data_IF_540156121605
#
_entry.id   IF_540156121605
#
_cell.length_a   1.000
_cell.length_b   1.000
_cell.length_c   1.000
_cell.angle_alpha   90.00
_cell.angle_beta   90.00
_cell.angle_gamma   90.00
#
_symmetry.space_group_name_H-M   'P 1'
#
loop_
_entity.id
_entity.type
_entity.pdbx_description
1 polymer ?
#
# COMPACT_ATOMS: atom_id res chain seq x y z
N UNK A 1 27.02 -18.10 8.14
CA UNK A 1 26.61 -19.38 8.71
C UNK A 1 26.20 -19.30 9.94
N UNK A 2 25.62 -19.70 11.13
CA UNK A 2 25.78 -19.63 12.46
C UNK A 2 25.47 -21.31 12.63
N UNK A 3 26.49 -22.08 13.27
CA UNK A 3 25.60 -23.33 13.31
C UNK A 3 24.58 -23.95 14.09
N UNK A 4 24.17 -25.07 12.80
CA UNK A 4 22.94 -25.55 12.92
C UNK A 4 22.58 -26.70 14.11
N UNK A 5 22.01 -26.28 15.55
CA UNK A 5 22.45 -26.91 16.35
C UNK A 5 21.36 -28.24 16.10
N UNK A 6 22.12 -28.96 15.98
CA UNK A 6 20.92 -30.17 16.16
C UNK A 6 20.28 -30.32 17.25
N UNK A 7 18.92 -30.53 17.28
CA UNK A 7 17.85 -30.52 18.66
C UNK A 7 17.96 -31.83 19.52
N UNK A 8 18.38 -31.57 20.78
CA UNK A 8 18.78 -32.74 21.42
C UNK A 8 17.28 -33.82 21.87
N UNK A 9 16.03 -33.13 21.88
CA UNK A 9 14.86 -33.43 21.92
C UNK A 9 13.53 -32.83 20.97
N UNK A 10 12.15 -33.47 21.51
CA UNK A 10 11.34 -32.90 20.26
C UNK A 10 11.04 -31.98 21.03
N UNK A 11 10.88 -31.04 21.78
CA UNK A 11 10.43 -29.52 22.27
C UNK A 11 11.47 -28.63 21.67
N UNK A 12 12.75 -29.04 21.36
CA UNK A 12 14.09 -28.07 21.08
C UNK A 12 13.95 -28.12 19.49
N UNK A 13 13.27 -29.36 18.63
CA UNK A 13 13.46 -29.61 17.72
C UNK A 13 12.11 -28.95 17.20
N UNK A 14 10.13 -28.77 17.89
CA UNK A 14 9.69 -28.21 17.46
C UNK A 14 9.69 -26.67 17.15
N UNK A 15 10.59 -26.02 18.69
CA UNK A 15 10.96 -24.77 18.49
C UNK A 15 11.98 -24.60 17.31
N UNK A 16 12.75 -25.11 16.69
CA UNK A 16 13.71 -24.52 15.80
C UNK A 16 12.71 -24.71 14.51
N UNK A 17 12.09 -25.57 14.24
CA UNK A 17 11.05 -25.57 13.31
C UNK A 17 10.37 -24.56 13.24
N UNK A 18 9.29 -24.06 14.30
CA UNK A 18 8.52 -22.93 14.25
C UNK A 18 9.44 -21.65 13.97
N UNK A 19 10.87 -21.52 14.00
CA UNK A 19 11.73 -20.75 13.79
C UNK A 19 12.31 -20.43 12.10
N UNK A 20 12.02 -21.47 11.62
CA UNK A 20 12.00 -21.75 10.15
C UNK A 20 11.30 -21.14 8.99
N UNK A 21 11.67 -20.50 7.73
CA UNK A 21 11.50 -20.48 7.20
C UNK A 21 10.06 -20.59 6.33
N UNK A 22 8.65 -19.94 6.56
CA UNK A 22 7.28 -20.01 6.31
C UNK A 22 6.99 -19.65 4.84
N UNK A 23 6.03 -20.05 4.32
CA UNK A 23 5.27 -19.69 3.36
C UNK A 23 4.15 -18.73 3.82
N UNK A 24 3.60 -18.61 5.03
CA UNK A 24 2.40 -18.03 5.44
C UNK A 24 3.23 -17.55 6.43
N UNK A 25 3.85 -16.51 6.97
CA UNK A 25 4.64 -15.73 7.80
C UNK A 25 3.38 -16.17 8.60
N UNK A 26 4.19 -15.57 10.36
CA UNK A 26 3.44 -15.69 11.39
C UNK A 26 3.66 -14.25 11.67
N UNK A 27 2.96 -13.85 12.61
CA UNK A 27 3.09 -12.26 13.69
C UNK A 27 4.24 -12.02 13.91
N UNK A 28 4.83 -10.88 13.20
CA UNK A 28 5.81 -10.31 14.33
C UNK A 28 6.51 -9.77 15.26
N UNK A 29 7.36 -10.63 15.95
CA UNK A 29 7.98 -10.17 17.27
C UNK A 29 8.63 -8.94 17.49
N UNK A 30 8.59 -8.37 18.46
CA UNK A 30 8.83 -6.96 18.30
C UNK A 30 9.29 -6.98 19.98
N UNK A 31 10.50 -6.07 20.01
CA UNK A 31 11.32 -6.22 21.38
C UNK A 31 11.43 -4.85 21.57
N UNK A 32 10.94 -4.70 22.71
CA UNK A 32 11.20 -3.46 23.57
C UNK A 32 12.47 -3.00 24.06
N UNK A 33 13.06 -2.39 24.15
CA UNK A 33 14.65 -1.66 24.69
C UNK A 33 14.83 -0.46 25.17
N UNK A 34 15.33 -0.33 26.77
CA UNK A 34 16.03 0.68 27.37
C UNK A 34 17.65 1.21 27.10
N UNK A 35 17.79 2.06 26.95
CA UNK A 35 18.76 1.91 26.66
C UNK A 35 19.79 2.85 28.08
N UNK A 36 20.69 3.35 27.82
CA UNK A 36 21.09 3.43 29.62
C UNK A 36 20.52 4.62 29.76
N UNK A 37 20.33 5.89 29.04
CA UNK A 37 19.27 6.57 29.53
C UNK A 37 18.06 7.08 28.72
N UNK A 38 17.14 7.27 29.21
CA UNK A 38 15.44 6.88 28.62
C UNK A 38 14.55 8.33 30.21
N UNK A 39 14.23 8.99 29.28
CA UNK A 39 13.51 10.25 30.10
C UNK A 39 11.72 9.63 30.16
N UNK A 40 11.32 10.02 30.82
CA UNK A 40 9.73 9.65 31.20
C UNK A 40 8.74 9.32 30.18
N UNK A 41 8.86 10.63 29.07
CA UNK A 41 8.12 10.44 28.12
C UNK A 41 8.64 8.96 27.20
N UNK A 42 9.77 8.76 26.94
CA UNK A 42 10.52 7.50 26.13
C UNK A 42 9.93 6.16 27.01
N UNK A 43 9.42 6.53 28.16
CA UNK A 43 9.15 4.88 28.92
C UNK A 43 7.63 4.80 28.96
N UNK A 44 7.11 5.95 29.02
CA UNK A 44 5.26 6.06 28.40
C UNK A 44 5.54 5.53 26.95
N UNK A 45 5.91 6.13 26.23
CA UNK A 45 5.92 5.26 24.97
C UNK A 45 6.83 4.27 24.62
N UNK A 46 7.40 3.53 25.45
CA UNK A 46 7.80 1.69 25.60
C UNK A 46 6.77 1.09 25.96
N UNK A 47 5.98 1.89 27.10
CA UNK A 47 4.89 1.16 27.75
C UNK A 47 4.06 0.59 27.08
N UNK A 48 3.54 2.05 26.43
CA UNK A 48 1.72 1.72 26.31
C UNK A 48 1.92 1.28 24.46
N UNK A 49 3.58 1.48 24.05
CA UNK A 49 3.74 0.73 22.18
C UNK A 49 3.62 -0.59 22.52
N UNK A 50 3.63 -1.11 23.76
CA UNK A 50 4.05 -2.79 23.80
C UNK A 50 2.81 -2.83 24.42
N UNK A 51 2.20 -2.96 25.08
CA UNK A 51 0.36 -2.68 25.44
C UNK A 51 -0.58 -3.02 23.87
N UNK A 52 -0.32 -1.71 23.06
CA UNK A 52 -0.95 -1.59 21.98
C UNK A 52 -0.65 -2.77 20.94
N UNK A 53 0.78 -3.01 21.28
CA UNK A 53 1.49 -4.26 20.19
C UNK A 53 0.44 -5.95 20.05
N UNK A 54 0.16 -6.04 21.38
CA UNK A 54 -0.71 -6.91 22.25
C UNK A 54 0.90 -7.95 22.69
N UNK A 55 0.55 -8.22 24.01
CA UNK A 55 1.54 -8.62 24.84
C UNK A 55 1.80 -10.22 24.30
N UNK A 56 1.56 -11.02 23.50
CA UNK A 56 1.82 -12.40 22.70
C UNK A 56 3.00 -12.03 22.12
N UNK A 57 2.98 -11.39 21.37
CA UNK A 57 3.61 -11.03 20.34
C UNK A 57 5.01 -9.85 20.12
N UNK A 58 5.23 -9.54 21.65
CA UNK A 58 6.08 -8.49 22.29
C UNK A 58 6.38 -8.44 23.05
N UNK A 59 8.15 -8.54 23.58
CA UNK A 59 9.21 -8.64 24.62
C UNK A 59 9.41 -7.48 25.14
N UNK A 60 9.20 -7.40 26.14
CA UNK A 60 10.05 -5.70 26.97
C UNK A 60 11.00 -6.33 28.04
N UNK A 61 12.36 -5.93 27.47
CA UNK A 61 13.78 -5.93 28.55
C UNK A 61 13.16 -5.51 29.24
N UNK A 62 13.45 -5.70 30.61
CA UNK A 62 13.79 -4.87 32.13
C UNK A 62 14.91 -4.48 32.31
N UNK A 63 16.48 -5.14 31.96
CA UNK A 63 17.44 -4.66 31.96
C UNK A 63 17.79 -3.30 30.99
N UNK A 64 18.47 -2.11 31.39
CA UNK A 64 19.01 -0.93 30.07
C UNK A 64 20.24 -1.89 29.64
N UNK A 65 20.24 -1.56 28.62
CA UNK A 65 21.03 -1.54 27.37
C UNK A 65 21.98 -0.68 26.80
N UNK A 66 23.23 -0.47 26.80
CA UNK A 66 24.37 0.02 25.87
C UNK A 66 23.81 -0.78 24.59
N UNK A 67 23.41 0.73 23.89
CA UNK A 67 23.03 0.26 22.17
C UNK A 67 23.11 1.70 21.37
N UNK A 68 23.98 1.70 20.34
CA UNK A 68 23.53 2.50 19.32
C UNK A 68 23.66 2.14 18.00
N UNK A 69 22.15 2.32 18.07
CA UNK A 69 21.46 0.98 16.43
C UNK A 69 22.33 1.86 15.03
N UNK A 70 22.52 3.30 15.01
CA UNK A 70 23.10 3.76 13.74
C UNK A 70 24.71 3.99 13.92
N UNK A 71 25.30 2.84 14.97
CA UNK A 71 26.91 2.97 15.04
C UNK A 71 27.28 1.57 15.20
N UNK A 72 26.46 0.19 15.68
CA UNK A 72 26.80 -1.07 15.83
C UNK A 72 25.59 -1.27 15.45
N UNK A 73 24.80 -2.41 14.80
CA UNK A 73 23.64 -3.67 14.78
C UNK A 73 24.14 -4.58 15.34
N UNK A 74 25.45 -5.27 15.64
CA UNK A 74 26.17 -6.06 16.01
C UNK A 74 24.41 -6.74 17.37
N UNK A 75 24.60 -6.25 17.89
CA UNK A 75 23.57 -6.52 19.26
C UNK A 75 22.10 -6.30 19.21
N UNK A 76 21.71 -5.83 17.50
CA UNK A 76 20.13 -6.53 17.41
C UNK A 76 20.13 -7.68 16.47
N UNK A 77 21.22 -7.52 15.73
CA UNK A 77 21.15 -9.55 15.14
C UNK A 77 21.24 -10.05 16.04
N UNK A 78 21.97 -10.48 17.28
CA UNK A 78 22.21 -10.89 18.28
C UNK A 78 20.53 -11.25 19.19
N UNK A 79 20.18 -10.09 19.16
CA UNK A 79 19.20 -10.66 19.52
C UNK A 79 17.64 -10.86 18.66
N UNK A 80 17.58 -10.50 17.48
CA UNK A 80 16.74 -10.91 16.52
C UNK A 80 16.99 -12.31 16.27
N UNK A 81 18.17 -12.92 16.74
CA UNK A 81 18.15 -14.26 16.24
C UNK A 81 17.85 -15.07 17.46
N UNK A 82 18.60 -14.51 18.96
CA UNK A 82 18.04 -14.96 20.17
C UNK A 82 16.32 -15.04 20.55
N UNK A 83 16.15 -14.25 19.86
CA UNK A 83 13.90 -14.00 20.69
C UNK A 83 13.26 -14.51 18.93
N UNK A 84 13.58 -15.00 17.99
CA UNK A 84 12.95 -15.09 16.70
C UNK A 84 12.13 -13.66 16.50
N UNK A 85 13.17 -12.29 16.42
CA UNK A 85 12.09 -11.07 16.55
C UNK A 85 12.59 -10.25 15.45
N UNK A 86 11.33 -9.80 14.50
CA UNK A 86 11.84 -8.96 13.50
C UNK A 86 11.54 -7.21 13.50
N UNK A 87 11.05 -6.98 14.65
CA UNK A 87 10.80 -5.94 15.15
C UNK A 87 11.53 -5.16 16.20
N UNK A 88 11.79 -4.21 16.33
CA UNK A 88 12.72 -3.41 17.73
C UNK A 88 12.10 -2.14 17.72
N UNK A 89 11.99 -1.86 19.01
CA UNK A 89 12.07 -0.21 19.36
C UNK A 89 12.80 -0.32 20.57
N UNK A 90 13.53 0.87 20.87
CA UNK A 90 14.62 1.36 21.60
C UNK A 90 14.82 2.57 21.95
N UNK A 91 14.41 2.86 23.10
CA UNK A 91 14.27 3.81 23.83
C UNK A 91 15.30 5.08 24.29
N UNK A 92 16.01 5.72 24.39
CA UNK A 92 16.86 6.96 24.14
C UNK A 92 17.01 8.12 24.54
N UNK A 93 17.64 8.71 25.47
CA UNK A 93 17.64 10.30 25.87
C UNK A 93 18.97 10.83 25.48
N UNK A 94 19.32 11.93 25.17
CA UNK A 94 20.28 12.42 25.15
C UNK A 94 20.41 13.68 25.13
N UNK A 95 21.39 14.58 24.78
CA UNK A 95 21.47 16.28 24.59
C UNK A 95 21.23 16.36 23.01
N UNK A 96 21.68 15.51 22.87
CA UNK A 96 21.95 15.81 21.49
C UNK A 96 20.16 15.40 20.54
N UNK A 97 19.64 14.84 20.93
CA UNK A 97 18.53 13.65 20.53
C UNK A 97 17.62 13.44 22.04
N UNK A 98 16.87 14.41 22.43
CA UNK A 98 16.11 14.20 23.46
C UNK A 98 15.04 13.23 23.37
N UNK A 99 14.58 12.55 24.10
CA UNK A 99 13.24 11.50 23.80
C UNK A 99 13.06 10.79 22.59
N UNK A 100 14.03 10.17 22.60
CA UNK A 100 13.97 9.72 21.15
C UNK A 100 13.77 7.58 21.35
N UNK A 101 12.62 7.59 20.24
CA UNK A 101 12.40 6.13 19.99
C UNK A 101 12.95 6.00 18.63
N UNK A 102 13.56 5.12 18.43
CA UNK A 102 14.38 4.39 17.01
C UNK A 102 13.71 2.76 16.64
N UNK A 103 12.91 3.34 16.00
CA UNK A 103 12.04 1.42 15.27
C UNK A 103 12.93 0.92 14.27
N UNK A 104 13.19 -0.36 14.06
CA UNK A 104 13.82 -0.96 13.78
C UNK A 104 13.37 -2.29 12.88
N UNK A 105 13.00 -2.55 11.49
CA UNK A 105 13.01 -3.86 11.10
C UNK A 105 13.97 -4.82 10.64
N UNK A 106 14.08 -6.02 10.82
CA UNK A 106 15.15 -6.75 10.57
C UNK A 106 14.43 -7.79 9.31
N UNK A 107 15.36 -8.43 8.39
CA UNK A 107 14.76 -9.39 7.25
C UNK A 107 16.32 -9.98 7.60
N UNK A 108 15.90 -11.52 7.37
CA UNK A 108 17.24 -12.60 8.09
C UNK A 108 17.80 -12.33 8.88
N UNK A 109 17.51 -11.48 9.91
CA UNK A 109 18.28 -11.77 11.14
C UNK A 109 18.83 -10.01 10.63
N UNK A 110 18.97 -9.40 9.51
CA UNK A 110 19.46 -8.19 9.21
C UNK A 110 19.02 -7.00 9.37
N UNK A 111 19.68 -6.24 9.76
CA UNK A 111 18.84 -4.94 9.58
C UNK A 111 17.92 -3.97 8.49
N UNK A 112 17.36 -4.01 7.89
CA UNK A 112 16.30 -3.86 6.94
C UNK A 112 16.42 -2.02 7.05
N UNK A 113 15.62 -1.58 7.66
CA UNK A 113 15.63 -0.38 7.70
C UNK A 113 15.79 0.45 9.24
N UNK A 114 16.28 1.63 9.44
CA UNK A 114 15.62 2.19 10.80
C UNK A 114 15.21 3.82 10.47
N UNK A 115 14.36 4.30 11.44
CA UNK A 115 13.53 5.54 11.61
C UNK A 115 13.62 6.07 13.04
N UNK A 116 14.34 7.20 13.28
CA UNK A 116 14.31 7.90 14.38
C UNK A 116 13.38 8.86 14.92
N UNK A 117 12.43 8.76 15.82
CA UNK A 117 11.52 9.66 16.24
C UNK A 117 11.15 10.07 17.09
N UNK A 118 11.48 11.58 17.60
CA UNK A 118 11.79 12.45 18.95
C UNK A 118 10.30 12.45 19.53
N UNK A 119 9.96 12.33 20.52
CA UNK A 119 8.97 12.77 21.12
C UNK A 119 8.39 13.85 21.71
N UNK A 120 7.73 14.50 21.25
CA UNK A 120 7.77 16.01 21.51
C UNK A 120 6.63 16.00 22.81
N UNK A 121 5.21 15.28 22.45
CA UNK A 121 4.44 15.28 23.50
C UNK A 121 3.63 14.34 23.85
N UNK A 122 3.57 13.34 24.58
CA UNK A 122 3.33 12.14 25.63
C UNK A 122 1.58 11.83 26.60
N UNK A 123 1.09 11.65 26.13
CA UNK A 123 -0.26 11.24 27.06
C UNK A 123 -0.56 9.77 27.13
N UNK A 124 -0.34 9.09 28.39
CA UNK A 124 -0.49 7.74 28.60
C UNK A 124 -2.20 7.48 28.69
N UNK A 125 -2.52 6.05 28.20
CA UNK A 125 -3.53 5.64 28.26
C UNK A 125 -4.56 5.87 29.51
N UNK A 126 -3.68 6.18 30.70
CA UNK A 126 -3.78 5.82 32.11
C UNK A 126 -4.84 7.54 32.64
N UNK A 127 -4.42 8.52 31.70
CA UNK A 127 -4.53 10.02 32.04
C UNK A 127 -5.54 10.26 30.96
N UNK A 128 -6.10 9.65 30.10
CA UNK A 128 -7.64 9.87 29.58
C UNK A 128 -8.38 9.11 30.01
N UNK A 129 -9.60 10.06 30.32
CA UNK A 129 -10.90 9.37 30.92
C UNK A 129 -11.38 8.55 29.99
N UNK A 130 -11.97 7.53 30.26
CA UNK A 130 -13.17 7.18 28.85
C UNK A 130 -13.17 5.29 29.43
N UNK A 131 -13.89 5.10 28.69
CA UNK A 131 -13.74 3.44 28.27
C UNK A 131 -12.70 2.97 27.73
N UNK A 132 -12.16 1.68 27.97
CA UNK A 132 -11.57 1.30 27.41
C UNK A 132 -11.32 0.16 26.75
N UNK A 133 -10.49 -0.13 25.41
CA UNK A 133 -10.59 -1.35 24.62
C UNK A 133 -10.07 -2.54 25.08
N UNK A 134 -10.89 -3.80 24.73
CA UNK A 134 -10.29 -4.96 25.17
C UNK A 134 -8.64 -5.47 24.75
N UNK A 135 -7.83 -6.02 25.65
CA UNK A 135 -6.24 -5.94 24.59
C UNK A 135 -6.08 -6.73 23.81
N UNK A 136 -5.29 -7.00 22.98
CA UNK A 136 -4.89 -7.64 21.73
C UNK A 136 -5.61 -7.95 20.61
N UNK A 137 -6.66 -6.62 20.13
CA UNK A 137 -7.45 -6.13 19.46
C UNK A 137 -6.84 -6.04 18.00
N UNK A 138 -6.92 -5.95 17.12
CA UNK A 138 -6.44 -5.28 15.94
C UNK A 138 -7.33 -4.17 15.49
N UNK A 139 -5.95 -2.84 15.67
CA UNK A 139 -6.61 -1.70 15.42
C UNK A 139 -6.93 -1.46 13.73
N UNK A 140 -7.74 -0.73 13.43
CA UNK A 140 -8.26 0.17 12.40
C UNK A 140 -6.75 1.15 12.10
N UNK A 141 -6.57 1.27 11.20
CA UNK A 141 -5.33 2.04 10.90
C UNK A 141 -5.74 3.25 9.91
N UNK A 142 -5.73 4.42 10.24
CA UNK A 142 -5.74 5.76 9.65
C UNK A 142 -4.68 6.71 9.22
N UNK A 143 -4.30 6.93 8.21
CA UNK A 143 -2.89 8.03 7.90
C UNK A 143 -3.88 8.72 7.28
N UNK A 144 -3.85 10.23 7.89
CA UNK A 144 -3.91 11.54 6.96
C UNK A 144 -2.97 12.62 6.69
N UNK A 145 -2.48 12.98 5.31
CA UNK A 145 -2.13 14.12 5.27
C UNK A 145 -1.37 13.66 4.00
N UNK A 146 -1.46 14.23 2.51
CA UNK A 146 -0.45 14.07 1.24
C UNK A 146 0.43 13.53 1.38
N UNK A 147 1.43 13.77 2.64
CA UNK A 147 3.04 13.93 2.57
C UNK A 147 3.55 12.33 2.66
N UNK A 148 2.49 11.82 3.26
CA UNK A 148 2.21 10.15 3.39
C UNK A 148 2.64 9.52 2.17
N UNK A 149 2.62 9.77 0.86
CA UNK A 149 2.45 9.07 -0.30
C UNK A 149 3.71 9.70 -1.29
N UNK A 150 3.95 11.15 -0.90
CA UNK A 150 5.17 11.87 -1.57
C UNK A 150 6.55 11.45 -0.37
N UNK A 151 6.49 11.99 0.45
CA UNK A 151 7.92 12.15 1.01
C UNK A 151 8.25 10.31 1.23
N UNK A 152 9.70 9.88 0.93
CA UNK A 152 9.94 8.69 1.17
C UNK A 152 10.12 8.44 2.39
N UNK A 153 10.39 9.21 3.73
CA UNK A 153 10.67 8.62 4.83
C UNK A 153 9.28 9.03 5.47
N UNK A 154 8.66 9.04 4.91
CA UNK A 154 7.15 8.86 5.96
C UNK A 154 6.51 8.22 5.04
N UNK A 155 6.78 7.54 3.69
CA UNK A 155 6.74 6.10 3.22
C UNK A 155 7.21 5.40 3.71
N UNK A 156 8.18 4.84 4.05
CA UNK A 156 9.10 4.32 5.08
C UNK A 156 8.45 3.72 6.44
N UNK A 157 8.31 5.29 7.00
CA UNK A 157 7.28 5.58 8.51
C UNK A 157 5.89 4.61 8.43
N UNK A 158 4.68 4.81 7.01
CA UNK A 158 3.87 4.58 7.37
C UNK A 158 3.83 2.68 6.90
N UNK A 159 4.90 2.48 6.16
CA UNK A 159 5.30 1.11 6.04
C UNK A 159 5.48 0.24 6.99
N UNK A 160 6.09 0.56 7.71
CA UNK A 160 6.86 0.34 9.43
C UNK A 160 5.53 0.26 10.14
N UNK A 161 4.57 1.09 10.39
CA UNK A 161 3.52 1.43 11.47
C UNK A 161 2.60 0.30 11.25
N UNK A 162 2.17 0.05 9.99
CA UNK A 162 1.82 -0.74 8.81
C UNK A 162 1.94 -1.69 10.15
N UNK A 163 3.41 -2.66 9.73
CA UNK A 163 3.81 -3.72 9.68
C UNK A 163 4.19 -4.08 11.26
N UNK A 164 3.98 -2.77 11.69
CA UNK A 164 3.88 -2.60 13.19
C UNK A 164 3.06 -3.37 13.85
N UNK A 165 1.56 -2.55 13.51
CA UNK A 165 -0.18 -2.48 14.22
C UNK A 165 -0.62 -3.28 13.60
N UNK A 166 -0.68 -4.39 12.50
CA UNK A 166 -1.51 -5.06 11.61
C UNK A 166 -1.71 -6.57 12.75
N UNK A 167 -0.61 -6.68 13.48
CA UNK A 167 -0.57 -7.72 14.34
C UNK A 167 -0.87 -9.10 13.04
N UNK A 168 -1.56 -10.01 13.78
CA UNK A 168 -1.97 -11.50 13.27
C UNK A 168 -2.58 -11.03 11.82
N UNK A 169 -2.63 -11.96 10.82
CA UNK A 169 -3.30 -11.98 9.70
C UNK A 169 -4.69 -12.89 9.60
N UNK A 170 -6.12 -11.89 9.89
CA UNK A 170 -7.20 -12.65 9.89
C UNK A 170 -8.32 -12.46 8.69
N UNK A 171 -8.72 -13.85 8.14
CA UNK A 171 -9.26 -13.83 7.52
C UNK A 171 -11.22 -13.51 7.49
N UNK A 172 -11.40 -13.06 9.16
CA UNK A 172 -12.55 -12.42 8.85
C UNK A 172 -12.26 -11.66 10.52
N UNK A 173 -13.09 -10.90 10.38
CA UNK A 173 -13.05 -9.67 11.72
C UNK A 173 -14.72 -9.67 11.87
N UNK A 174 -15.05 -10.12 13.50
CA UNK A 174 -16.39 -9.31 14.11
C UNK A 174 -16.55 -7.85 14.09
N UNK A 175 -17.13 -7.48 13.32
CA UNK A 175 -17.38 -5.99 13.18
C UNK A 175 -18.30 -5.37 14.58
N UNK A 176 -18.79 -5.92 15.65
CA UNK A 176 -19.13 -5.36 17.01
C UNK A 176 -18.20 -5.51 17.93
N UNK A 177 -17.45 -6.74 18.02
CA UNK A 177 -16.87 -6.48 19.23
C UNK A 177 -15.31 -7.19 18.43
N UNK A 178 -14.84 -7.25 17.55
CA UNK A 178 -13.40 -7.24 17.04
C UNK A 178 -12.87 -5.50 16.68
N UNK A 179 -13.79 -4.54 16.50
CA UNK A 179 -13.48 -2.98 15.96
C UNK A 179 -13.58 -2.46 16.86
N UNK A 180 -12.98 -2.22 17.59
CA UNK A 180 -13.15 -1.23 19.00
C UNK A 180 -12.59 -0.10 19.32
N UNK A 181 -11.02 0.08 18.23
CA UNK A 181 -10.55 1.24 18.21
C UNK A 181 -9.57 1.59 16.85
N UNK A 182 -9.50 3.10 16.52
CA UNK A 182 -8.61 3.48 15.54
C UNK A 182 -7.54 3.96 16.19
N UNK A 183 -6.35 3.66 15.78
CA UNK A 183 -4.86 4.55 15.33
C UNK A 183 -4.98 5.80 14.55
N UNK A 184 -4.88 6.42 14.49
CA UNK A 184 -5.23 7.66 13.63
C UNK A 184 -3.66 8.75 13.75
N UNK A 185 -3.02 8.08 12.64
CA UNK A 185 -1.37 8.80 12.37
C UNK A 185 -1.75 10.42 11.43
N UNK A 186 -1.65 11.25 11.87
CA UNK A 186 -1.69 12.58 11.02
C UNK A 186 -0.25 13.43 11.05
N UNK A 187 -0.23 14.23 9.76
CA UNK A 187 0.77 14.96 9.32
C UNK A 187 0.06 16.75 9.90
N UNK A 188 0.87 17.02 10.55
CA UNK A 188 0.52 18.38 11.33
C UNK A 188 0.55 19.42 10.80
N UNK A 189 0.31 21.03 10.99
CA UNK A 189 0.27 21.60 9.80
C UNK A 189 1.65 22.78 10.21
N UNK A 190 2.28 22.78 9.22
CA UNK A 190 3.31 24.14 9.49
C UNK A 190 3.19 24.67 9.18
N UNK A 191 2.71 25.80 10.61
CA UNK A 191 2.67 27.35 10.64
C UNK A 191 3.75 27.92 10.20
N UNK A 192 4.12 29.38 9.94
CA UNK A 192 4.63 30.31 9.19
C UNK A 192 6.49 29.84 10.04
N UNK A 193 7.79 29.37 8.82
CA UNK A 193 8.73 28.84 8.82
C UNK A 193 9.86 28.19 10.12
N UNK A 194 8.96 27.02 9.83
CA UNK A 194 9.74 25.79 10.73
C UNK A 194 9.32 25.48 11.56
N UNK A 195 8.16 25.61 12.32
CA UNK A 195 7.76 25.85 14.16
C UNK A 195 6.31 25.09 13.60
N UNK A 196 6.06 23.40 13.97
CA UNK A 196 4.96 23.42 13.95
C UNK A 196 4.40 22.73 15.95
N UNK A 197 3.49 23.28 16.38
CA UNK A 197 3.11 23.62 17.34
C UNK A 197 2.56 21.64 17.85
N UNK A 198 3.13 21.62 18.94
CA UNK A 198 2.91 19.72 19.76
C UNK A 198 1.04 20.44 20.22
N UNK A 199 0.49 19.74 19.68
CA UNK A 199 -1.36 19.34 20.14
C UNK A 199 -1.63 19.21 21.67
N UNK A 200 -0.80 18.66 22.15
CA UNK A 200 -0.40 17.85 23.38
C UNK A 200 0.57 19.00 24.53
N UNK A 201 0.65 20.04 24.02
CA UNK A 201 1.56 21.00 24.94
C UNK A 201 0.68 21.90 25.74
N UNK A 202 0.97 21.78 27.14
CA UNK A 202 0.28 22.87 28.10
C UNK A 202 0.13 24.39 27.60
N UNK A 203 -0.96 24.52 28.10
CA UNK A 203 -1.30 26.06 27.85
C UNK A 203 -0.95 26.60 29.05
N UNK A 204 0.54 27.51 28.29
CA UNK A 204 0.85 28.66 29.46
C UNK A 204 1.58 29.19 28.17
N UNK A 205 1.72 30.19 26.97
CA UNK A 205 2.42 30.92 27.06
C UNK A 205 1.27 31.70 26.70
N UNK A 206 1.60 33.10 27.06
CA UNK A 206 1.01 34.31 27.14
C UNK A 206 1.16 34.87 25.63
N UNK A 207 -0.07 35.42 25.20
CA UNK A 207 0.25 36.38 23.93
C UNK A 207 0.65 37.61 24.19
N UNK A 208 2.33 37.81 23.69
CA UNK A 208 2.68 39.10 23.31
C UNK A 208 2.35 39.70 21.99
N UNK A 209 1.04 40.54 22.20
CA UNK A 209 0.67 41.36 20.75
C UNK A 209 1.61 42.13 20.51
N UNK A 210 2.24 41.92 19.20
CA UNK A 210 3.49 43.25 18.43
C UNK A 210 2.21 43.53 17.24
N UNK A 211 2.55 44.77 17.32
CA UNK A 211 1.84 45.95 16.61
C UNK A 211 2.37 45.76 15.33
N UNK A 212 2.09 45.77 13.79
CA UNK A 212 2.45 46.09 12.39
C UNK A 212 3.13 47.32 12.27
N UNK A 213 4.41 47.70 12.28
CA UNK A 213 4.60 49.03 11.64
C UNK A 213 5.01 48.42 9.74
N UNK A 214 4.00 49.18 8.85
CA UNK A 214 4.38 49.59 7.61
C UNK A 214 5.52 50.52 7.57
N UNK A 215 6.63 50.11 6.85
CA UNK A 215 7.04 50.77 5.83
C UNK A 215 7.28 49.89 4.60
N UNK A 216 7.12 50.86 3.50
CA UNK A 216 7.13 50.33 1.68
C UNK A 216 8.66 50.25 1.20
N UNK A 217 9.15 48.80 0.86
CA UNK A 217 10.18 49.07 0.12
C UNK A 217 9.83 48.27 -1.65
N UNK A 218 10.85 48.65 -2.71
CA UNK A 218 10.46 49.04 -3.70
C UNK A 218 10.39 47.24 -4.27
N UNK A 219 10.15 47.18 -5.44
CA UNK A 219 10.18 45.80 -6.11
C UNK A 219 11.16 45.37 -6.89
N UNK A 220 12.33 44.06 -6.87
CA UNK A 220 13.43 44.48 -7.22
C UNK A 220 13.48 43.19 -8.02
N UNK A 221 13.88 43.43 -9.37
CA UNK A 221 13.63 42.39 -10.62
C UNK A 221 13.99 40.25 -10.36
N UNK A 222 13.48 39.45 -11.49
CA UNK A 222 14.12 38.61 -11.40
C UNK A 222 15.02 38.41 -12.10
N UNK A 223 15.77 37.55 -11.84
CA UNK A 223 17.38 36.98 -12.16
C UNK A 223 17.04 36.20 -12.90
N UNK A 224 17.74 35.47 -14.11
CA UNK A 224 17.17 34.70 -15.24
C UNK A 224 17.32 33.46 -14.70
N UNK A 225 16.62 32.27 -14.93
CA UNK A 225 16.76 31.12 -15.00
C UNK A 225 17.62 30.33 -15.96
N UNK A 226 19.27 29.79 -15.10
CA UNK A 226 19.88 29.10 -15.76
C UNK A 226 20.02 27.73 -15.26
N UNK A 227 20.18 26.60 -16.07
CA UNK A 227 20.24 25.41 -16.81
C UNK A 227 20.99 24.35 -15.37
N UNK A 228 19.88 23.54 -15.21
CA UNK A 228 20.45 22.30 -14.35
C UNK A 228 21.60 22.38 -13.59
N UNK A 229 21.62 22.43 -12.57
CA UNK A 229 22.61 21.46 -11.32
C UNK A 229 22.10 20.49 -10.37
N UNK A 230 22.76 19.20 -10.57
CA UNK A 230 21.89 17.93 -9.94
C UNK A 230 21.63 17.97 -8.44
N UNK A 231 22.35 19.27 -7.97
CA UNK A 231 22.00 19.70 -6.13
C UNK A 231 20.37 20.01 -5.96
N UNK A 232 19.57 19.73 -6.96
CA UNK A 232 17.80 20.21 -6.37
C UNK A 232 17.67 19.32 -5.46
N UNK A 233 18.24 17.92 -5.22
CA UNK A 233 17.17 17.24 -3.90
C UNK A 233 17.99 17.06 -3.27
N UNK A 234 19.28 18.19 -2.31
CA UNK A 234 19.51 18.49 -1.61
C UNK A 234 18.55 19.52 -1.03
N UNK A 235 18.00 20.70 -1.62
CA UNK A 235 17.61 21.70 -0.98
C UNK A 235 15.62 21.75 -0.79
N UNK A 236 15.31 20.69 -1.03
CA UNK A 236 13.90 20.13 -0.23
C UNK A 236 14.28 19.38 1.08
N UNK A 237 15.38 18.98 1.10
CA UNK A 237 15.89 18.31 2.76
C UNK A 237 15.80 19.23 3.83
N UNK A 238 15.98 20.75 3.55
CA UNK A 238 15.75 21.78 4.46
C UNK A 238 14.85 21.96 5.30
N UNK A 239 13.71 21.61 4.86
CA UNK A 239 12.76 22.64 5.43
C UNK A 239 12.40 21.43 6.79
N UNK A 240 11.78 21.52 7.86
CA UNK A 240 11.72 20.95 8.65
C UNK A 240 10.42 20.38 8.51
N UNK A 241 10.38 18.58 8.55
CA UNK A 241 8.97 18.19 8.49
C UNK A 241 8.37 18.32 9.82
N UNK A 242 6.62 18.64 8.99
CA UNK A 242 5.74 18.56 10.18
C UNK A 242 5.86 17.56 10.99
N UNK A 243 5.17 18.20 12.35
CA UNK A 243 5.09 17.05 13.86
C UNK A 243 3.70 16.13 12.90
N UNK A 244 4.28 14.70 13.62
CA UNK A 244 3.54 13.47 13.11
C UNK A 244 2.60 13.71 14.45
N UNK A 245 1.35 13.63 14.47
CA UNK A 245 0.47 12.93 15.46
C UNK A 245 -0.28 11.68 15.68
N UNK A 246 0.26 10.61 16.69
CA UNK A 246 -0.24 9.75 16.82
C UNK A 246 -1.51 9.58 18.14
N UNK A 247 -2.29 9.03 17.71
CA UNK A 247 -3.66 9.08 18.29
C UNK A 247 -4.44 8.09 17.92
N UNK A 248 -4.61 7.30 19.37
CA UNK A 248 -5.42 6.74 19.56
C UNK A 248 -6.97 6.71 20.03
N UNK A 249 -8.39 6.60 19.07
CA UNK A 249 -9.28 6.32 19.53
C UNK A 249 -10.49 5.25 19.69
N UNK A 250 -11.56 5.51 20.10
CA UNK A 250 -12.18 4.46 20.10
C UNK A 250 -13.73 4.84 19.45
N UNK A 251 -14.31 3.47 19.03
CA UNK A 251 -14.74 3.71 17.95
C UNK A 251 -16.49 3.50 18.43
N UNK A 252 -17.36 4.18 18.40
CA UNK A 252 -18.48 3.94 18.59
C UNK A 252 -19.96 4.13 17.68
N UNK A 253 -20.58 3.00 17.63
CA UNK A 253 -21.12 2.83 16.73
C UNK A 253 -22.80 3.30 17.25
N UNK A 254 -23.65 4.02 16.28
CA UNK A 254 -24.91 4.72 16.87
C UNK A 254 -25.63 4.34 15.59
N UNK A 255 -26.97 4.33 15.64
CA UNK A 255 -28.08 4.11 14.87
C UNK A 255 -27.96 5.06 14.00
N UNK A 256 -28.12 5.21 12.83
CA UNK A 256 -28.25 6.17 11.53
C UNK A 256 -29.44 6.27 11.07
N UNK A 257 -30.23 4.79 11.06
CA UNK A 257 -31.49 4.64 10.21
C UNK A 257 -31.15 4.16 8.98
N UNK A 258 -30.05 3.77 8.08
CA UNK A 258 -29.58 3.53 7.01
C UNK A 258 -28.71 2.09 7.63
N UNK A 259 -28.08 1.61 6.85
CA UNK A 259 -27.42 -0.05 6.60
C UNK A 259 -25.82 0.10 7.37
N UNK A 260 -25.29 1.27 7.19
CA UNK A 260 -24.24 2.11 7.84
C UNK A 260 -24.52 2.94 8.70
N UNK A 261 -23.66 2.39 10.29
CA UNK A 261 -24.03 2.68 11.44
C UNK A 261 -23.29 4.33 11.29
N UNK A 262 -23.67 5.44 12.54
CA UNK A 262 -23.16 6.84 12.99
C UNK A 262 -22.06 6.68 13.46
N UNK A 263 -20.87 6.64 12.69
CA UNK A 263 -19.57 6.68 13.53
C UNK A 263 -19.21 7.68 14.30
N UNK A 264 -18.75 7.77 15.89
CA UNK A 264 -18.61 8.62 16.90
C UNK A 264 -17.08 7.99 17.38
N UNK A 265 -16.51 8.94 17.68
CA UNK A 265 -14.48 8.23 18.03
C UNK A 265 -14.99 9.34 19.56
N UNK A 266 -14.29 8.59 20.28
CA UNK A 266 -14.05 8.89 21.37
C UNK A 266 -12.64 8.95 22.09
N UNK A 267 -11.79 9.64 22.61
CA UNK A 267 -10.38 9.35 22.55
C UNK A 267 -9.87 8.40 23.75
N UNK A 268 -8.83 7.35 23.42
CA UNK A 268 -8.75 6.31 24.26
C UNK A 268 -7.43 6.66 25.06
N UNK A 269 -6.64 7.24 24.31
CA UNK A 269 -4.95 6.50 24.35
C UNK A 269 -4.22 5.76 23.97
N UNK A 270 -2.83 5.42 23.90
CA UNK A 270 -2.09 6.70 23.93
C UNK A 270 -1.88 7.77 23.08
N UNK A 271 -2.10 8.95 23.21
CA UNK A 271 -1.32 9.91 22.47
C UNK A 271 0.12 10.54 21.82
N UNK A 272 0.49 10.70 21.01
CA UNK A 272 1.92 11.02 20.98
C UNK A 272 2.30 12.07 19.50
N UNK A 273 3.19 13.13 20.21
CA UNK A 273 3.92 13.99 19.11
C UNK A 273 4.99 13.51 18.54
N UNK A 274 5.34 13.28 17.59
CA UNK A 274 6.41 12.71 17.14
C UNK A 274 6.79 13.97 15.56
N UNK A 275 8.43 13.92 16.01
CA UNK A 275 9.55 14.58 14.89
C UNK A 275 9.87 13.46 13.98
N UNK A 276 10.05 13.42 13.03
CA UNK A 276 10.95 12.84 12.36
C UNK A 276 12.38 13.12 12.46
N UNK A 277 13.48 12.37 12.65
CA UNK A 277 14.76 12.29 12.63
C UNK A 277 15.81 11.50 11.59
N UNK A 278 16.71 11.08 12.26
CA UNK A 278 17.62 9.90 11.13
C UNK A 278 16.67 8.69 10.97
N UNK A 279 16.91 8.28 9.31
CA UNK A 279 16.67 7.17 8.36
C UNK A 279 17.50 6.96 8.07
N UNK A 280 18.12 5.05 8.13
CA UNK A 280 18.33 4.55 7.58
C UNK A 280 17.31 4.07 6.42
N UNK A 281 17.58 4.13 5.04
CA UNK A 281 16.83 3.12 4.37
C UNK A 281 17.20 1.86 3.72
N UNK A 282 16.63 1.00 3.31
CA UNK A 282 17.52 -0.30 3.22
C UNK A 282 17.59 -0.31 1.88
N UNK A 283 18.61 -0.83 1.51
CA UNK A 283 19.61 -1.31 -0.15
C UNK A 283 18.66 -1.99 -0.75
N UNK A 284 18.78 -1.81 -1.83
CA UNK A 284 17.73 -1.96 -2.90
C UNK A 284 17.80 -3.53 -2.89
N UNK A 285 18.81 -4.08 -2.97
CA UNK A 285 18.95 -5.99 -3.24
C UNK A 285 18.06 -6.64 -2.35
N UNK A 286 18.46 -5.96 -0.99
CA UNK A 286 17.73 -6.41 0.37
C UNK A 286 16.74 -5.85 0.55
N UNK A 287 16.10 -5.09 0.16
CA UNK A 287 14.73 -4.38 -0.40
C UNK A 287 14.33 -5.53 -1.51
N UNK A 288 14.45 -6.00 -2.31
CA UNK A 288 14.01 -6.56 -3.37
C UNK A 288 13.71 -7.97 -2.94
N UNK A 289 14.80 -8.78 -2.02
CA UNK A 289 14.61 -9.97 -1.38
C UNK A 289 13.72 -10.00 -0.95
N UNK A 290 12.84 -9.13 0.40
CA UNK A 290 12.38 -9.07 1.29
C UNK A 290 10.78 -8.81 0.83
N UNK A 291 11.02 -8.30 -0.57
CA UNK A 291 9.30 -7.52 -0.97
C UNK A 291 8.92 -8.99 -2.10
N UNK A 292 10.07 -10.24 -2.31
CA UNK A 292 9.34 -10.85 -3.14
C UNK A 292 8.35 -12.39 -2.47
N UNK A 293 7.46 -11.96 -3.11
CA UNK A 293 6.32 -12.84 -3.15
C UNK A 293 6.14 -14.00 -3.89
N UNK A 294 6.32 -15.32 -2.34
CA UNK A 294 6.35 -16.35 -3.03
C UNK A 294 4.99 -16.70 -3.46
N UNK A 295 4.93 -17.66 -4.74
CA UNK A 295 3.92 -17.99 -5.83
C UNK A 295 4.38 -19.61 -4.72
N UNK A 296 2.55 -19.85 -4.25
CA UNK A 296 2.21 -21.06 -3.92
C UNK A 296 2.17 -22.02 -5.56
N UNK A 297 3.93 -22.66 -5.02
CA UNK A 297 3.68 -23.71 -6.28
C UNK A 297 2.90 -24.98 -5.70
N UNK A 298 1.63 -25.12 -6.57
CA UNK A 298 1.26 -26.21 -5.74
C UNK A 298 1.84 -27.92 -5.77
N UNK A 299 1.88 -28.48 -4.79
CA UNK A 299 3.03 -29.50 -4.85
C UNK A 299 3.20 -29.96 -5.87
N UNK A 300 4.92 -30.65 -6.09
CA UNK A 300 5.34 -30.99 -7.09
C UNK A 300 5.41 -32.13 -8.02
N UNK A 301 4.02 -33.19 -7.15
CA UNK A 301 3.90 -34.50 -7.68
C UNK A 301 3.06 -34.66 -9.19
N UNK A 302 2.83 -32.74 -9.74
CA UNK A 302 2.36 -32.63 -11.48
C UNK A 302 2.89 -31.76 -11.68
N UNK A 303 4.04 -31.61 -11.74
CA UNK A 303 5.19 -31.16 -12.75
C UNK A 303 4.72 -31.09 -14.35
N UNK A 304 4.15 -30.54 -14.69
CA UNK A 304 4.08 -29.79 -16.03
C UNK A 304 3.97 -28.32 -15.99
N UNK A 305 4.80 -27.39 -15.86
CA UNK A 305 4.09 -26.08 -15.72
C UNK A 305 2.88 -25.46 -16.12
N UNK A 306 1.93 -25.45 -15.07
CA UNK A 306 0.70 -24.74 -15.26
C UNK A 306 0.99 -23.24 -15.85
N UNK A 307 1.71 -23.38 -16.62
CA UNK A 307 0.88 -22.40 -17.56
C UNK A 307 -0.64 -22.03 -17.58
N UNK A 308 -1.38 -21.54 -16.38
CA UNK A 308 -2.50 -20.97 -16.72
C UNK A 308 -3.72 -21.76 -17.72
N UNK A 309 -3.76 -22.98 -17.88
CA UNK A 309 -4.42 -23.57 -18.97
C UNK A 309 -5.61 -22.84 -19.62
N UNK A 310 -5.18 -22.15 -20.76
CA UNK A 310 -5.99 -21.06 -21.02
C UNK A 310 -7.12 -21.80 -21.56
N UNK A 311 -8.08 -20.96 -21.24
CA UNK A 311 -9.74 -21.61 -21.64
C UNK A 311 -10.10 -22.61 -20.81
N UNK A 312 -9.23 -23.10 -19.68
CA UNK A 312 -9.63 -24.17 -18.74
C UNK A 312 -10.12 -23.58 -17.69
N UNK A 313 -11.10 -23.53 -16.71
CA UNK A 313 -11.80 -22.99 -15.30
C UNK A 313 -12.26 -23.98 -14.74
N UNK A 314 -12.76 -23.64 -13.74
CA UNK A 314 -13.42 -24.63 -12.36
C UNK A 314 -14.92 -23.96 -12.21
N UNK A 315 -15.91 -24.66 -12.28
CA UNK A 315 -17.01 -24.36 -12.31
C UNK A 315 -17.53 -24.34 -10.71
N UNK A 316 -18.65 -23.46 -10.21
CA UNK A 316 -19.02 -23.28 -9.32
C UNK A 316 -19.43 -25.21 -8.39
N UNK A 317 -19.21 -26.02 -9.04
CA UNK A 317 -19.74 -26.97 -8.49
C UNK A 317 -18.59 -27.76 -8.60
N UNK A 318 -17.18 -27.26 -8.85
CA UNK A 318 -15.86 -27.70 -9.16
C UNK A 318 -15.79 -28.70 -10.11
N UNK A 319 -16.10 -28.67 -11.36
CA UNK A 319 -15.81 -29.14 -12.69
C UNK A 319 -15.15 -28.74 -13.66
N UNK A 320 -14.46 -29.06 -14.24
CA UNK A 320 -13.18 -28.69 -15.08
C UNK A 320 -14.07 -28.40 -16.33
N UNK A 321 -14.32 -26.98 -17.18
CA UNK A 321 -14.67 -26.44 -18.16
C UNK A 321 -13.70 -26.23 -18.96
N UNK A 322 -13.66 -26.33 -20.19
CA UNK A 322 -12.93 -26.26 -21.29
C UNK A 322 -13.70 -25.12 -22.22
N UNK A 323 -13.41 -23.64 -22.34
CA UNK A 323 -13.97 -22.93 -23.72
C UNK A 323 -13.30 -23.50 -24.65
N UNK A 324 -14.05 -23.45 -25.85
CA UNK A 324 -13.54 -23.88 -27.30
C UNK A 324 -13.64 -22.56 -28.01
N UNK A 325 -12.88 -21.72 -28.05
CA UNK A 325 -13.00 -20.60 -29.16
C UNK A 325 -13.06 -21.09 -30.64
N UNK A 326 -14.22 -21.25 -30.76
CA UNK A 326 -14.59 -21.83 -32.53
C UNK A 326 -13.74 -19.99 -33.40
N UNK A 327 -13.12 -20.20 -34.49
CA UNK A 327 -13.14 -18.86 -35.00
C UNK A 327 -14.04 -18.65 -36.48
N UNK A 328 -14.25 -17.61 -37.21
CA UNK A 328 -15.13 -16.97 -37.74
C UNK A 328 -14.70 -18.42 -39.12
N UNK A 329 -15.56 -18.98 -39.70
CA UNK A 329 -15.34 -19.60 -40.55
C UNK A 329 -15.55 -18.75 -41.94
N UNK A 330 -14.72 -18.95 -42.93
CA UNK A 330 -14.79 -18.12 -44.31
C UNK A 330 -15.46 -18.90 -44.98
N UNK A 331 -16.80 -18.94 -45.46
CA UNK A 331 -17.56 -19.57 -46.45
C UNK A 331 -17.46 -19.45 -47.86
N UNK A 332 -17.06 -17.87 -48.06
CA UNK A 332 -16.87 -17.85 -49.75
C UNK A 332 -15.43 -18.62 -50.35
N UNK A 333 -14.84 -19.11 -49.39
CA UNK A 333 -13.49 -20.20 -49.95
C UNK A 333 -14.23 -21.23 -50.92
N UNK A 334 -15.46 -22.05 -49.76
CA UNK A 334 -16.22 -22.89 -50.00
C UNK A 334 -16.83 -22.65 -51.54
N UNK A 335 -16.55 -23.44 -52.77
CA UNK A 335 -16.94 -23.54 -53.92
C UNK A 335 -17.71 -24.84 -54.04
N UNK A 336 -18.96 -24.49 -54.28
CA UNK A 336 -20.16 -26.01 -54.22
C UNK A 336 -19.60 -26.96 -55.80
N UNK A 337 -19.98 -27.96 -55.37
CA UNK A 337 -19.71 -29.11 -56.65
C UNK A 337 -20.50 -28.49 -57.83
N UNK A 338 -19.88 -28.13 -58.89
CA UNK A 338 -20.82 -27.62 -60.30
C UNK A 338 -21.26 -29.03 -60.78
N UNK A 339 -22.71 -29.15 -59.97
CA UNK A 339 -23.38 -30.28 -60.77
C UNK A 339 -23.84 -29.58 -62.24
N UNK A 340 -23.96 -30.89 -63.06
CA UNK A 340 -24.70 -30.38 -64.63
C UNK A 340 -25.75 -29.64 -64.05
N UNK A 341 -26.60 -29.63 -63.03
CA UNK A 341 -27.99 -28.88 -63.27
C UNK A 341 -28.14 -27.31 -62.73
N UNK A 342 -26.89 -27.10 -62.14
CA UNK A 342 -26.35 -25.55 -61.45
C UNK A 342 -25.36 -25.16 -62.61
N UNK A 343 -25.73 -25.44 -64.06
CA UNK A 343 -24.59 -24.84 -65.13
C UNK A 343 -25.85 -24.46 -65.96
N UNK A 344 -25.74 -23.01 -66.30
CA UNK A 344 -27.05 -22.71 -67.22
C UNK A 344 -25.69 -22.57 -68.53
N UNK A 345 -26.30 -23.51 -69.56
CA UNK A 345 -26.08 -23.56 -70.98
C UNK A 345 -26.65 -22.65 -71.61
N UNK A 346 -24.66 -21.49 -72.11
CA UNK A 346 -24.42 -20.53 -72.76
C UNK A 346 -25.46 -21.00 -74.05
N UNK A 347 -26.05 -22.25 -74.80
CA UNK A 347 -26.64 -22.15 -75.54
C UNK A 347 -28.24 -21.85 -76.16
N UNK A 348 -28.70 -21.33 -75.43
CA UNK A 348 -29.76 -21.00 -75.13
C UNK A 348 -30.26 -19.54 -74.91
N UNK A 349 -29.21 -18.72 -74.92
CA UNK A 349 -29.20 -17.24 -75.27
C UNK A 349 -28.48 -16.54 -75.88
N UNK A 350 -28.02 -17.47 -77.02
CA UNK A 350 -27.74 -16.65 -78.40
C UNK A 350 -27.51 -17.63 -79.80
N UNK A 351 -28.35 -16.63 -80.31
CA UNK A 351 -28.36 -17.25 -81.93
C UNK A 351 -29.85 -17.32 -82.29
N UNK A 352 -30.78 -16.06 -82.77
CA UNK A 352 -31.06 -15.83 -83.88
C UNK A 352 -31.64 -14.05 -84.01
N UNK A 353 -30.63 -13.39 -84.72
CA UNK A 353 -31.17 -12.16 -85.16
C UNK A 353 -32.21 -12.26 -86.32
N UNK A 354 -33.25 -11.63 -86.48
CA UNK A 354 -33.55 -10.34 -87.17
C UNK A 354 -34.77 -9.94 -87.93
N UNK A 355 -35.27 -9.02 -87.80
CA UNK A 355 -36.51 -8.66 -87.83
C UNK A 355 -37.37 -6.98 -87.43
N UNK A 356 -36.84 -6.33 -87.75
CA UNK A 356 -37.87 -5.32 -87.90
C UNK A 356 -37.96 -4.09 -86.60
N UNK A 357 -38.16 -2.95 -86.60
CA UNK A 357 -38.56 -1.95 -86.30
C UNK A 357 -39.03 -1.54 -84.69
N UNK A 358 -38.33 0.00 -84.47
CA UNK A 358 -39.22 0.91 -83.87
C UNK A 358 -39.79 0.83 -82.69
N UNK A 359 -38.22 1.29 -81.60
CA UNK A 359 -38.99 2.83 -80.76
C UNK A 359 -38.51 2.12 -79.10
N UNK A 360 -38.14 3.34 -78.26
CA UNK A 360 -38.12 3.68 -76.83
C UNK A 360 -36.31 3.37 -76.76
N UNK A 361 -35.89 4.50 -76.40
CA UNK A 361 -34.72 4.72 -75.49
C UNK A 361 -34.86 4.24 -74.04
N UNK A 362 -33.68 3.94 -74.03
CA UNK A 362 -33.38 3.83 -72.29
C UNK A 362 -31.61 4.03 -72.38
N UNK A 363 -31.33 4.54 -70.92
CA UNK A 363 -29.95 5.11 -70.67
C UNK A 363 -29.53 4.38 -69.79
N UNK A 364 -28.10 4.27 -70.65
CA UNK A 364 -27.02 2.87 -70.32
C UNK A 364 -26.38 3.49 -68.74
N UNK A 365 -26.85 3.26 -67.65
CA UNK A 365 -26.35 3.27 -66.77
C UNK A 365 -25.00 2.27 -66.38
N UNK A 366 -24.20 3.39 -66.39
CA UNK A 366 -22.31 2.80 -66.00
C UNK A 366 -22.14 2.71 -64.70
N UNK A 367 -21.20 1.51 -64.61
CA UNK A 367 -21.06 0.40 -63.24
C UNK A 367 -20.57 1.97 -62.02
N UNK A 368 -21.04 3.31 -62.14
CA UNK A 368 -20.11 4.37 -61.16
C UNK A 368 -21.31 4.29 -59.53
N UNK A 369 -22.42 3.97 -60.31
CA UNK A 369 -23.34 4.04 -59.43
C UNK A 369 -23.30 3.24 -57.89
N UNK A 370 -23.25 2.09 -58.37
CA UNK A 370 -22.88 0.64 -57.09
C UNK A 370 -21.71 0.73 -56.44
N UNK A 371 -20.72 1.58 -56.79
CA UNK A 371 -19.19 2.09 -55.77
C UNK A 371 -20.29 3.14 -54.28
N UNK A 372 -20.78 4.02 -55.00
CA UNK A 372 -21.11 5.32 -54.44
C UNK A 372 -22.26 4.61 -53.57
N UNK A 373 -23.06 3.76 -53.58
CA UNK A 373 -24.02 2.99 -52.33
C UNK A 373 -23.27 2.31 -51.36
N UNK A 374 -22.20 1.51 -51.88
CA UNK A 374 -21.49 -0.01 -50.64
C UNK A 374 -20.18 1.10 -49.96
N UNK A 375 -20.01 2.41 -50.87
CA UNK A 375 -19.04 2.96 -50.00
C UNK A 375 -19.79 3.90 -48.81
N UNK A 376 -21.07 4.13 -48.26
CA UNK A 376 -21.56 5.33 -47.73
C UNK A 376 -22.35 4.32 -46.40
N UNK A 377 -22.21 2.83 -46.97
CA UNK A 377 -22.67 2.07 -45.74
C UNK A 377 -21.31 1.26 -45.00
N UNK A 378 -20.54 1.44 -45.30
CA UNK A 378 -19.17 1.45 -45.11
C UNK A 378 -18.80 2.20 -44.02
N UNK A 379 -18.72 3.36 -44.17
CA UNK A 379 -18.14 4.65 -43.46
C UNK A 379 -19.03 5.10 -42.25
N UNK A 380 -20.57 4.54 -41.97
CA UNK A 380 -21.51 4.56 -41.04
C UNK A 380 -21.39 3.50 -40.08
N UNK A 381 -20.73 2.45 -40.16
CA UNK A 381 -20.44 1.19 -39.43
C UNK A 381 -18.97 1.63 -38.74
N UNK A 382 -18.34 2.24 -39.02
CA UNK A 382 -16.81 2.48 -38.66
C UNK A 382 -16.89 3.93 -37.26
N UNK A 383 -17.60 4.45 -37.31
CA UNK A 383 -18.02 5.71 -36.21
C UNK A 383 -19.02 5.16 -35.39
N UNK A 384 -18.64 4.26 -34.61
CA UNK A 384 -19.45 4.13 -33.21
C UNK A 384 -18.79 4.64 -32.17
N UNK A 385 -19.51 5.99 -31.93
CA UNK A 385 -19.23 6.47 -30.74
C UNK A 385 -19.83 5.51 -29.68
N UNK A 386 -18.90 5.88 -28.63
CA UNK A 386 -19.07 5.12 -27.35
C UNK A 386 -19.48 6.38 -26.23
N UNK A 387 -21.31 5.85 -26.16
CA UNK A 387 -21.79 6.67 -25.66
C UNK A 387 -21.60 5.80 -23.92
N UNK A 388 -20.70 6.96 -22.68
CA UNK A 388 -20.88 6.82 -21.77
C UNK A 388 -21.91 7.24 -20.84
N UNK A 389 -22.98 6.36 -20.27
CA UNK A 389 -23.80 6.41 -19.69
C UNK A 389 -23.08 6.23 -18.02
N UNK A 390 -23.26 7.93 -17.92
CA UNK A 390 -23.18 8.05 -16.05
C UNK A 390 -24.90 7.62 -15.49
N UNK A 391 -23.94 6.91 -14.31
CA UNK A 391 -24.84 6.65 -13.61
C UNK A 391 -25.26 7.84 -12.62
N UNK A 392 -26.01 8.73 -11.98
CA UNK A 392 -26.21 9.31 -11.26
C UNK A 392 -26.25 8.30 -9.44
#
# INVERSE_FOLDING_TARGET
>A
MQRTIKPKNARSKRALQAREPKLIEDSKTSIFIKSTQTSEKVRIALSELHQLRSSSDSIQFSKRNVIHPFEDASSLQFWSVKNDASLFVIGSDSKKRPDNLSFVRMFDHQVLDMIELGIEGAVSLKDIKGPKASPGLVPLLHFAGTLWDTDERLKMLKSMFLDFFHGQQLNSIDLVNGLQYVISISIGQIDQEGSSTSLLGNHNKTSTTMTPNLDPQEPSQPAPVSLVHPDRQTLLNNNPLPLIHFRTHLVQLFKSGQREPRVELSPHGPSFDFRLRRTQMPSEELLKLALKRQVIKKPADKVTKVKGNKNVDIDEMGDKVGKIHVGKQPLDKLQSRKMKGLKVDKRSSVEKGDGSDEDGGEEEFTKEDQELEMGAVTELEASGASLKRTRS
#
